data_IF_690082825268
#
_entry.id   IF_690082825268
#
_cell.length_a   1.000
_cell.length_b   1.000
_cell.length_c   1.000
_cell.angle_alpha   90.00
_cell.angle_beta   90.00
_cell.angle_gamma   90.00
#
_symmetry.space_group_name_H-M   'P 1'
#
loop_
_entity.id
_entity.type
_entity.pdbx_description
1 polymer ?
#
# COMPACT_ATOMS: atom_id res chain seq x y z
N UNK A 1 15.68 -22.74 -1.44
CA UNK A 1 14.55 -22.99 -2.28
C UNK A 1 13.66 -22.74 -1.55
N UNK A 2 13.23 -21.39 -1.27
CA UNK A 2 11.92 -21.36 -0.17
C UNK A 2 11.78 -19.90 -0.92
N UNK A 3 12.53 -19.27 -1.70
CA UNK A 3 11.79 -17.69 -2.13
C UNK A 3 11.44 -17.61 -3.40
N UNK A 4 10.74 -18.89 -4.48
CA UNK A 4 10.85 -19.02 -5.30
C UNK A 4 8.87 -19.13 -5.84
N UNK A 5 8.32 -18.91 -4.83
CA UNK A 5 7.08 -19.42 -4.52
C UNK A 5 5.92 -18.03 -3.95
N UNK A 6 6.71 -16.66 -4.17
CA UNK A 6 5.90 -15.65 -3.56
C UNK A 6 4.64 -15.12 -4.04
N UNK A 7 4.26 -15.61 -5.25
CA UNK A 7 3.16 -15.56 -5.64
C UNK A 7 1.90 -16.32 -4.84
N UNK A 8 2.49 -17.77 -4.89
CA UNK A 8 1.33 -18.37 -3.77
C UNK A 8 0.99 -18.40 -2.70
N UNK A 9 2.49 -17.87 -2.04
CA UNK A 9 2.27 -17.35 -0.78
C UNK A 9 1.30 -16.43 -0.48
N UNK A 10 1.39 -14.88 -1.29
CA UNK A 10 0.55 -14.31 -1.49
C UNK A 10 -0.98 -14.10 -1.47
N UNK A 11 -1.25 -15.10 -2.86
CA UNK A 11 -2.38 -15.67 -2.72
C UNK A 11 -3.15 -16.32 -1.76
N UNK A 12 -2.44 -17.62 -1.03
CA UNK A 12 -3.25 -18.18 0.20
C UNK A 12 -3.25 -17.20 1.09
N UNK A 13 -2.35 -16.31 1.64
CA UNK A 13 -2.77 -15.08 2.82
C UNK A 13 -4.20 -14.15 2.19
N UNK A 14 -3.98 -13.77 0.78
CA UNK A 14 -5.14 -12.90 0.48
C UNK A 14 -6.64 -13.80 0.72
N UNK A 15 -6.50 -14.98 0.18
CA UNK A 15 -7.68 -16.52 0.35
C UNK A 15 -8.35 -16.54 1.86
N UNK A 16 -7.15 -16.43 3.00
CA UNK A 16 -7.28 -16.64 4.23
C UNK A 16 -8.21 -15.45 5.35
N UNK A 17 -7.05 -14.20 4.65
CA UNK A 17 -8.23 -12.91 4.81
C UNK A 17 -9.29 -12.52 4.28
N UNK A 18 -9.36 -13.29 3.42
CA UNK A 18 -10.79 -12.69 3.00
C UNK A 18 -12.04 -13.59 3.67
N UNK A 19 -11.56 -14.74 3.79
CA UNK A 19 -12.68 -15.60 4.40
C UNK A 19 -12.92 -15.36 5.85
N UNK A 20 -11.50 -14.98 6.59
CA UNK A 20 -11.82 -14.49 7.97
C UNK A 20 -12.74 -13.33 8.05
N UNK A 21 -12.54 -12.45 7.28
CA UNK A 21 -13.24 -11.02 7.27
C UNK A 21 -14.60 -11.08 6.62
N UNK A 22 -14.95 -11.95 5.56
CA UNK A 22 -16.33 -12.16 5.31
C UNK A 22 -17.12 -13.15 6.21
N UNK A 23 -16.43 -13.94 7.32
CA UNK A 23 -16.90 -14.43 7.94
C UNK A 23 -17.71 -13.32 9.40
N UNK A 24 -16.34 -12.58 9.61
CA UNK A 24 -16.65 -11.60 10.44
C UNK A 24 -17.96 -10.36 10.49
N UNK A 25 -17.62 -10.49 9.29
CA UNK A 25 -19.47 -9.23 8.61
C UNK A 25 -20.01 -10.17 8.10
N UNK A 26 -20.55 -11.75 8.24
CA UNK A 26 -21.85 -11.84 8.31
C UNK A 26 -22.13 -12.23 9.86
N UNK A 27 -21.35 -12.36 11.07
CA UNK A 27 -21.22 -12.58 12.44
C UNK A 27 -22.21 -11.07 13.20
N UNK A 28 -21.30 -9.74 12.22
CA UNK A 28 -21.80 -8.47 12.42
C UNK A 28 -22.96 -8.03 12.18
N UNK A 29 -23.61 -8.96 10.93
CA UNK A 29 -24.67 -8.36 10.53
C UNK A 29 -25.66 -8.91 11.11
N UNK A 30 -25.91 -9.97 11.41
CA UNK A 30 -26.29 -11.31 12.07
C UNK A 30 -26.99 -10.26 13.78
N UNK A 31 -25.96 -9.48 14.17
CA UNK A 31 -25.99 -8.71 15.32
C UNK A 31 -26.69 -6.97 15.39
N UNK A 32 -26.84 -7.04 14.14
CA UNK A 32 -27.15 -5.56 14.01
C UNK A 32 -26.40 -4.34 14.24
N UNK A 33 -25.42 -4.23 14.67
CA UNK A 33 -24.27 -3.70 15.35
C UNK A 33 -23.59 -3.36 13.63
N UNK A 34 -24.20 -3.38 12.48
CA UNK A 34 -22.72 -2.38 11.38
C UNK A 34 -22.72 -0.94 11.11
N UNK A 35 -22.07 -0.47 12.03
CA UNK A 35 -21.24 0.77 11.39
C UNK A 35 -20.48 0.61 10.24
N UNK A 36 -21.05 0.22 9.37
CA UNK A 36 -19.84 -0.09 7.84
C UNK A 36 -19.05 0.89 7.53
N UNK A 37 -19.16 2.34 7.93
CA UNK A 37 -18.50 3.57 7.97
C UNK A 37 -16.79 2.96 8.73
N UNK A 38 -17.44 2.68 10.58
CA UNK A 38 -16.62 2.40 11.32
C UNK A 38 -15.90 1.20 10.91
N UNK A 39 -15.60 0.44 10.20
CA UNK A 39 -15.31 -0.79 9.57
C UNK A 39 -14.59 -0.53 8.42
N UNK A 40 -14.88 0.68 7.44
CA UNK A 40 -13.90 0.89 6.78
C UNK A 40 -12.48 1.87 6.93
N UNK A 41 -13.01 2.95 8.09
CA UNK A 41 -12.79 4.20 8.67
C UNK A 41 -10.76 2.93 9.28
N UNK A 42 -11.49 2.10 9.94
CA UNK A 42 -10.49 1.27 10.48
C UNK A 42 -10.00 0.42 9.81
N UNK A 43 -9.97 -0.14 8.55
CA UNK A 43 -9.80 -0.94 7.52
C UNK A 43 -8.55 0.46 6.82
N UNK A 44 -8.85 1.72 6.61
CA UNK A 44 -7.82 2.96 5.95
C UNK A 44 -7.03 2.87 7.08
N UNK A 45 -7.35 3.33 8.34
CA UNK A 45 -6.13 3.21 9.06
C UNK A 45 -5.13 2.14 9.73
N UNK A 46 -5.20 1.06 9.42
CA UNK A 46 -4.20 0.27 9.36
C UNK A 46 -3.47 0.02 8.35
N UNK A 47 -4.52 0.24 6.86
CA UNK A 47 -3.40 0.69 5.27
C UNK A 47 -2.51 1.91 5.05
N UNK A 48 -2.69 2.68 5.88
CA UNK A 48 -2.08 4.16 5.83
C UNK A 48 -1.11 3.79 6.19
N UNK A 49 -0.48 3.55 7.71
CA UNK A 49 0.11 3.46 8.50
C UNK A 49 1.53 2.94 7.48
N UNK A 50 1.11 1.20 7.26
CA UNK A 50 2.63 0.67 6.77
C UNK A 50 3.04 1.72 5.03
N UNK A 51 1.25 1.93 4.83
CA UNK A 51 1.86 2.58 3.01
C UNK A 51 2.61 4.01 3.16
N UNK A 52 2.57 4.48 4.27
CA UNK A 52 3.10 6.22 4.89
C UNK A 52 4.65 6.20 4.77
N UNK A 53 5.12 4.50 5.69
CA UNK A 53 5.96 4.59 5.98
C UNK A 53 7.09 3.90 4.76
N UNK A 54 6.65 3.04 3.36
CA UNK A 54 7.08 2.86 2.59
C UNK A 54 7.20 4.08 1.72
N UNK A 55 6.27 4.90 1.67
CA UNK A 55 6.60 6.16 1.02
C UNK A 55 7.50 7.11 1.37
N UNK A 56 7.94 7.28 2.91
CA UNK A 56 8.95 7.43 3.41
C UNK A 56 10.39 7.21 3.04
N UNK A 57 10.47 5.46 2.91
CA UNK A 57 11.50 5.13 2.56
C UNK A 57 11.69 5.02 1.39
N UNK A 58 11.13 5.17 0.67
CA UNK A 58 11.25 5.20 -1.10
C UNK A 58 11.78 7.18 -1.68
N UNK A 59 11.26 7.97 -0.68
CA UNK A 59 11.63 9.21 -0.69
C UNK A 59 12.99 9.61 -0.04
N UNK A 60 13.44 8.68 0.80
CA UNK A 60 14.65 9.36 1.50
C UNK A 60 15.22 8.21 1.73
N UNK A 61 15.24 7.22 2.08
CA UNK A 61 16.30 5.55 2.07
C UNK A 61 16.90 5.61 0.84
N UNK A 62 16.17 4.83 -0.11
CA UNK A 62 15.98 4.43 -1.10
C UNK A 62 17.44 5.25 -1.71
N UNK A 63 17.37 6.50 -2.20
CA UNK A 63 18.62 7.14 -2.72
C UNK A 63 19.50 6.51 -1.89
N UNK A 64 20.10 6.94 -0.80
CA UNK A 64 21.38 6.68 -0.11
C UNK A 64 21.82 4.63 -0.04
N UNK A 65 21.02 3.88 -0.52
CA UNK A 65 20.96 2.81 -0.72
C UNK A 65 21.76 2.55 -2.12
N UNK A 66 21.89 2.50 -2.79
CA UNK A 66 23.03 2.42 -3.42
C UNK A 66 23.95 3.76 -4.52
N UNK A 67 24.31 3.44 -5.45
CA UNK A 67 25.21 4.13 -6.19
C UNK A 67 25.75 3.45 -7.24
N UNK A 68 25.54 4.47 -8.57
CA UNK A 68 25.64 4.04 -10.11
C UNK A 68 24.87 4.80 -11.10
N UNK A 69 25.12 4.59 -11.93
CA UNK A 69 24.45 5.77 -13.29
C UNK A 69 22.96 4.99 -13.50
N UNK A 70 22.95 3.50 -13.48
CA UNK A 70 21.39 2.75 -13.53
C UNK A 70 21.10 3.20 -12.40
N UNK A 71 21.16 3.03 -10.90
CA UNK A 71 20.48 3.90 -10.16
C UNK A 71 20.01 5.22 -9.87
N UNK A 72 20.90 6.11 -10.60
CA UNK A 72 20.55 7.30 -10.75
C UNK A 72 19.06 7.41 -11.46
N UNK A 73 19.33 6.76 -12.55
CA UNK A 73 17.98 6.65 -13.97
C UNK A 73 17.17 6.02 -13.03
N UNK A 74 16.95 5.10 -12.46
CA UNK A 74 16.27 4.36 -12.41
C UNK A 74 15.03 4.53 -11.04
N UNK A 75 15.92 4.62 -9.53
CA UNK A 75 15.67 5.29 -8.45
C UNK A 75 15.88 6.26 -8.20
N UNK A 76 16.81 7.49 -8.35
CA UNK A 76 16.75 8.53 -7.55
C UNK A 76 15.43 9.56 -8.56
N UNK A 77 15.47 9.34 -10.04
CA UNK A 77 14.46 9.98 -11.05
C UNK A 77 12.94 9.59 -10.04
N UNK A 78 12.86 8.20 -10.03
CA UNK A 78 11.34 7.89 -9.50
C UNK A 78 11.16 8.32 -8.23
N UNK A 79 12.13 8.70 -7.30
CA UNK A 79 12.14 9.24 -6.13
C UNK A 79 11.90 10.41 -5.73
N UNK A 80 12.42 11.50 -6.78
CA UNK A 80 12.30 12.62 -6.63
C UNK A 80 10.72 12.69 -7.62
N UNK A 81 10.49 11.92 -8.14
CA UNK A 81 8.88 12.05 -8.42
C UNK A 81 7.80 11.57 -7.61
N UNK A 82 8.42 10.71 -6.38
CA UNK A 82 7.44 10.08 -5.28
C UNK A 82 7.70 11.35 -4.35
N UNK A 83 8.56 12.19 -4.41
CA UNK A 83 8.75 13.47 -3.34
C UNK A 83 8.33 14.31 -3.37
N UNK A 84 7.73 14.50 -4.84
CA UNK A 84 6.59 15.40 -5.38
C UNK A 84 5.49 15.38 -5.10
N UNK A 85 5.08 14.33 -5.27
CA UNK A 85 3.70 13.87 -5.37
C UNK A 85 3.25 12.89 -3.97
N UNK A 86 4.25 12.78 -2.73
CA UNK A 86 3.92 11.69 -1.97
C UNK A 86 2.87 12.03 -1.30
N UNK A 87 1.82 12.98 -1.37
CA UNK A 87 0.42 13.41 -1.02
C UNK A 87 -0.27 12.59 -1.42
N UNK A 88 -0.62 12.65 -3.27
CA UNK A 88 -1.41 11.99 -3.78
C UNK A 88 -1.10 10.23 -3.79
N UNK A 89 0.00 10.17 -2.81
CA UNK A 89 0.40 8.59 -3.05
C UNK A 89 -0.58 8.12 -1.84
N UNK A 90 0.08 9.11 -0.63
CA UNK A 90 -0.53 8.72 0.71
C UNK A 90 -2.43 8.78 0.67
N UNK A 91 -3.13 9.69 -0.24
CA UNK A 91 -4.66 9.63 -0.60
C UNK A 91 -4.88 8.56 -1.49
N UNK A 92 -4.14 7.49 -2.06
CA UNK A 92 -4.32 6.81 -3.13
C UNK A 92 -4.99 7.67 -4.46
N UNK A 93 -4.77 8.85 -4.67
CA UNK A 93 -5.59 9.44 -5.54
C UNK A 93 -4.69 9.42 -6.93
N UNK A 94 -3.79 9.18 -6.97
CA UNK A 94 -2.58 8.51 -8.40
C UNK A 94 -3.02 7.71 -9.05
N UNK A 95 -4.35 7.31 -9.01
CA UNK A 95 -4.78 6.43 -10.27
C UNK A 95 -5.88 7.13 -10.76
N UNK A 96 -6.17 8.75 -10.27
CA UNK A 96 -7.21 9.41 -10.59
C UNK A 96 -6.78 10.96 -11.28
N UNK A 97 -5.50 11.31 -10.75
CA UNK A 97 -4.47 12.10 -11.13
C UNK A 97 -3.66 12.12 -12.28
N UNK A 98 -3.88 12.71 -13.46
CA UNK A 98 -2.81 12.26 -14.09
C UNK A 98 -1.19 13.13 -13.96
N UNK A 99 -0.82 12.33 -13.33
CA UNK A 99 0.51 12.77 -12.74
C UNK A 99 1.62 13.38 -14.16
N UNK A 100 1.28 13.79 -15.32
CA UNK A 100 2.02 13.87 -16.55
C UNK A 100 1.71 15.70 -16.69
N UNK A 101 0.76 16.40 -15.81
CA UNK A 101 0.16 17.67 -16.19
C UNK A 101 0.47 18.72 -15.06
N UNK A 102 1.30 17.68 -13.70
CA UNK A 102 1.86 18.91 -13.07
C UNK A 102 3.52 19.14 -13.23
#
# INVERSE_FOLDING_TARGET
MVFHNSMLDVDTFFLLGGVVRSYTMLNQLDHKEFGYFTGFIHRYLRLTPPYALMIGFFSTVVVYCGSGPIWYRGVVVQSDWCRENWFLNLLYVNNYIDNQRL
#
